data_IF_860853929434
#
_entry.id   IF_860853929434
#
_cell.length_a   1.000
_cell.length_b   1.000
_cell.length_c   1.000
_cell.angle_alpha   90.00
_cell.angle_beta   90.00
_cell.angle_gamma   90.00
#
_symmetry.space_group_name_H-M   'P 1'
#
loop_
_entity.id
_entity.type
_entity.pdbx_description
1 polymer ?
#
# COMPACT_ATOMS: atom_id res chain seq x y z
N UNK A 1 -37.51 13.00 23.50
CA UNK A 1 -37.35 11.46 23.14
C UNK A 1 -35.81 11.58 22.16
N UNK A 2 -36.20 12.78 21.72
CA UNK A 2 -35.36 12.55 20.21
C UNK A 2 -33.68 12.73 21.10
N UNK A 3 -33.17 13.67 21.54
CA UNK A 3 -31.72 13.50 22.36
C UNK A 3 -31.64 12.33 23.12
N UNK A 4 -32.82 11.63 23.45
CA UNK A 4 -32.12 10.20 24.34
C UNK A 4 -31.83 9.65 23.04
N UNK A 5 -32.63 9.34 21.91
CA UNK A 5 -31.99 8.44 20.72
C UNK A 5 -30.45 8.31 20.22
N UNK A 6 -30.07 9.95 20.11
CA UNK A 6 -28.73 10.85 19.71
C UNK A 6 -27.84 10.34 20.84
N UNK A 7 -28.17 10.42 21.90
CA UNK A 7 -27.00 10.16 23.10
C UNK A 7 -26.91 8.36 23.24
N UNK A 8 -27.57 7.30 22.47
CA UNK A 8 -27.88 5.99 22.44
C UNK A 8 -26.75 5.85 21.51
N UNK A 9 -27.17 6.56 20.60
CA UNK A 9 -26.48 6.39 19.12
C UNK A 9 -24.84 6.69 18.77
N UNK A 10 -24.84 8.17 19.95
CA UNK A 10 -22.99 8.41 19.86
C UNK A 10 -22.40 7.30 20.90
N UNK A 11 -23.16 6.58 22.21
CA UNK A 11 -22.65 5.79 23.19
C UNK A 11 -22.35 4.47 22.29
N UNK A 12 -22.86 4.03 21.48
CA UNK A 12 -22.78 2.85 20.49
C UNK A 12 -21.65 2.89 19.27
N UNK A 13 -21.22 4.63 19.51
CA UNK A 13 -20.33 4.81 18.12
C UNK A 13 -20.99 4.28 16.78
N UNK A 14 -22.14 4.63 16.61
CA UNK A 14 -23.33 4.51 15.75
C UNK A 14 -23.25 5.97 14.73
N UNK A 15 -21.97 6.93 14.60
CA UNK A 15 -22.23 7.84 13.94
C UNK A 15 -22.64 8.25 12.78
N UNK A 16 -22.36 7.44 11.98
CA UNK A 16 -23.20 6.97 10.31
C UNK A 16 -24.98 6.85 10.56
N UNK A 17 -24.98 6.04 11.30
CA UNK A 17 -26.45 5.72 11.83
C UNK A 17 -27.04 6.95 12.22
N UNK A 18 -26.20 7.77 12.93
CA UNK A 18 -26.97 9.19 13.59
C UNK A 18 -27.12 10.34 12.47
N UNK A 19 -25.58 10.06 11.36
CA UNK A 19 -26.23 11.39 10.44
C UNK A 19 -27.05 10.92 9.09
N UNK A 20 -27.29 9.67 8.94
CA UNK A 20 -28.38 9.21 7.99
C UNK A 20 -30.08 9.51 8.54
N UNK A 21 -30.17 9.31 10.36
CA UNK A 21 -31.07 9.63 11.02
C UNK A 21 -31.58 11.18 10.43
N UNK A 22 -30.45 12.02 11.15
CA UNK A 22 -30.66 13.40 10.99
C UNK A 22 -31.40 13.78 9.28
N UNK A 23 -30.54 13.01 8.14
CA UNK A 23 -30.85 12.97 7.38
C UNK A 23 -32.01 12.62 6.67
N UNK A 24 -32.77 11.80 7.34
CA UNK A 24 -33.95 11.41 7.06
C UNK A 24 -34.78 12.53 7.61
N UNK A 25 -34.75 12.49 8.74
CA UNK A 25 -35.71 13.89 9.27
C UNK A 25 -35.97 15.23 8.85
N UNK A 26 -34.77 15.75 8.28
CA UNK A 26 -34.87 16.75 7.40
C UNK A 26 -35.09 16.68 6.06
N UNK A 27 -34.97 15.70 5.67
CA UNK A 27 -35.77 15.07 4.18
C UNK A 27 -37.29 14.04 4.48
N UNK A 28 -37.73 14.22 5.36
CA UNK A 28 -38.50 13.20 5.66
C UNK A 28 -39.17 12.84 4.37
N UNK A 29 -39.85 13.78 3.62
CA UNK A 29 -40.91 13.53 2.34
C UNK A 29 -40.46 12.80 1.33
N UNK A 30 -39.23 12.24 1.42
CA UNK A 30 -38.15 11.36 0.15
C UNK A 30 -38.18 9.89 1.11
N UNK A 31 -39.03 9.43 2.30
CA UNK A 31 -39.03 8.57 3.05
C UNK A 31 -40.03 8.07 3.36
N UNK A 32 -41.39 8.29 3.31
CA UNK A 32 -42.96 8.32 4.07
C UNK A 32 -43.36 7.33 3.13
N UNK A 33 -43.04 6.64 1.88
CA UNK A 33 -44.28 5.35 1.55
C UNK A 33 -42.39 4.55 1.54
N UNK A 34 -41.59 4.41 2.38
CA UNK A 34 -40.51 3.52 3.03
C UNK A 34 -41.01 2.39 3.80
N UNK A 35 -41.42 1.15 4.02
CA UNK A 35 -41.51 0.44 5.53
C UNK A 35 -40.31 0.42 6.37
N UNK A 36 -40.59 0.62 7.79
CA UNK A 36 -39.61 0.51 8.92
C UNK A 36 -38.44 -0.39 8.73
N UNK A 37 -38.76 -1.73 8.00
CA UNK A 37 -37.45 -1.92 8.05
C UNK A 37 -36.40 -1.72 6.82
N UNK A 38 -37.14 -1.34 5.92
CA UNK A 38 -36.30 -0.79 4.78
C UNK A 38 -35.40 0.97 5.16
N UNK A 39 -36.58 1.55 6.07
CA UNK A 39 -35.66 2.66 6.49
C UNK A 39 -34.64 2.01 7.48
N UNK A 40 -34.31 1.19 8.27
CA UNK A 40 -34.07 0.86 9.56
C UNK A 40 -32.29 0.13 8.29
N UNK A 41 -32.37 -0.39 7.33
CA UNK A 41 -31.56 -1.21 6.69
C UNK A 41 -30.49 -0.04 6.05
N UNK A 42 -31.68 1.34 5.31
CA UNK A 42 -30.57 2.42 4.88
C UNK A 42 -29.56 3.16 6.48
N UNK A 43 -30.08 2.75 7.21
CA UNK A 43 -29.39 3.60 8.17
C UNK A 43 -28.11 3.39 8.83
N UNK A 44 -28.65 1.32 8.63
CA UNK A 44 -27.33 0.59 9.11
C UNK A 44 -26.48 0.49 7.90
N UNK A 45 -26.36 0.51 6.55
CA UNK A 45 -26.05 0.47 5.79
C UNK A 45 -25.06 2.00 5.65
N UNK A 46 -25.52 3.08 5.81
CA UNK A 46 -24.84 3.77 5.84
C UNK A 46 -23.83 3.72 7.02
N UNK A 47 -23.78 3.25 8.25
CA UNK A 47 -22.87 3.24 9.13
C UNK A 47 -21.67 2.35 9.25
N UNK A 48 -22.12 0.99 8.26
CA UNK A 48 -21.39 0.31 7.48
C UNK A 48 -20.43 0.59 6.33
N UNK A 49 -20.76 1.53 5.71
CA UNK A 49 -20.26 2.53 4.89
C UNK A 49 -19.41 3.53 5.34
N UNK A 50 -19.49 4.14 6.46
CA UNK A 50 -18.97 5.11 7.11
C UNK A 50 -17.65 4.44 7.98
N UNK A 51 -18.26 3.04 8.25
CA UNK A 51 -16.97 2.78 9.28
C UNK A 51 -15.54 2.04 8.27
N UNK A 52 -16.41 1.52 7.08
CA UNK A 52 -15.28 0.98 6.19
C UNK A 52 -14.73 2.20 5.57
N UNK A 53 -15.39 3.22 5.29
CA UNK A 53 -14.33 4.23 4.50
C UNK A 53 -13.75 4.99 5.87
N UNK A 54 -14.10 4.99 7.03
CA UNK A 54 -13.00 5.24 8.12
C UNK A 54 -11.45 4.35 8.37
N UNK A 55 -11.79 3.03 8.00
CA UNK A 55 -11.15 1.63 7.95
C UNK A 55 -9.71 2.07 7.13
N UNK A 56 -10.69 2.38 5.66
CA UNK A 56 -9.86 2.53 4.31
C UNK A 56 -8.62 4.25 4.46
N UNK A 57 -9.57 5.40 4.99
CA UNK A 57 -9.02 6.33 5.31
C UNK A 57 -7.62 5.99 6.33
N UNK A 58 -8.18 5.54 7.57
CA UNK A 58 -6.99 5.39 8.99
C UNK A 58 -5.71 4.82 8.34
N UNK A 59 -6.11 3.46 7.34
CA UNK A 59 -5.11 2.54 6.38
C UNK A 59 -4.56 3.44 5.66
N UNK A 60 -4.74 4.26 4.84
CA UNK A 60 -4.15 5.15 3.78
C UNK A 60 -3.19 6.15 4.30
N UNK A 61 -4.04 6.95 5.13
CA UNK A 61 -2.88 7.50 6.00
C UNK A 61 -1.36 6.73 6.78
N UNK A 62 -2.07 5.92 7.33
CA UNK A 62 -0.65 4.97 7.96
C UNK A 62 0.12 4.40 7.00
N UNK A 63 -0.51 4.22 5.69
CA UNK A 63 0.78 3.58 4.48
C UNK A 63 1.92 5.22 4.01
N UNK A 64 1.92 6.28 4.41
CA UNK A 64 2.70 6.93 4.06
C UNK A 64 3.01 6.95 2.66
N UNK A 65 2.26 6.09 1.67
CA UNK A 65 2.78 6.43 -0.01
C UNK A 65 3.20 8.04 -0.18
N UNK A 66 4.57 7.37 -1.47
CA UNK A 66 5.59 8.73 -1.39
C UNK A 66 4.19 9.78 -2.88
N UNK A 67 3.90 8.46 -3.36
CA UNK A 67 3.16 9.01 -4.75
C UNK A 67 1.58 8.57 -4.63
N UNK A 68 0.92 9.41 -5.66
CA UNK A 68 -0.42 9.33 -5.86
C UNK A 68 -0.87 7.93 -6.78
N UNK A 69 -0.35 6.53 -6.53
CA UNK A 69 -0.55 5.56 -7.89
C UNK A 69 -2.13 5.23 -7.60
N UNK A 70 -2.64 5.06 -8.31
CA UNK A 70 -4.00 4.56 -9.43
C UNK A 70 -3.81 4.01 -10.27
N UNK A 71 -4.46 2.66 -9.70
CA UNK A 71 -4.60 1.43 -11.06
C UNK A 71 -5.43 1.79 -12.23
N UNK A 72 -6.34 2.90 -12.24
CA UNK A 72 -6.91 3.40 -13.20
C UNK A 72 -6.29 4.18 -13.99
N UNK A 73 -5.17 4.87 -13.39
CA UNK A 73 -4.81 5.86 -14.27
C UNK A 73 -3.03 5.01 -14.90
N UNK A 74 -2.86 3.75 -14.73
CA UNK A 74 -2.00 2.72 -15.27
C UNK A 74 -1.44 2.93 -16.98
N UNK A 75 -0.41 3.24 -16.95
CA UNK A 75 0.42 3.29 -18.78
C UNK A 75 0.15 1.84 -19.67
N UNK A 76 -0.64 1.45 -20.10
CA UNK A 76 -0.40 0.51 -21.51
C UNK A 76 0.19 0.55 -22.57
N UNK A 77 0.91 1.39 -22.42
CA UNK A 77 1.07 1.53 -24.05
C UNK A 77 2.27 0.30 -24.14
N UNK A 78 2.55 0.27 -25.64
CA UNK A 78 3.31 -0.70 -26.10
C UNK A 78 4.62 -0.61 -25.45
N UNK A 79 5.47 -0.85 -25.62
CA UNK A 79 6.92 -0.70 -24.61
C UNK A 79 7.38 -0.92 -23.25
N UNK A 80 5.88 -0.56 -22.16
CA UNK A 80 5.81 -0.42 -20.94
C UNK A 80 6.54 -1.89 -20.14
N UNK A 81 6.05 -3.03 -20.74
CA UNK A 81 6.64 -4.51 -19.92
C UNK A 81 5.68 -4.83 -19.02
N UNK A 82 4.47 -4.02 -19.34
CA UNK A 82 3.26 -4.49 -18.39
C UNK A 82 1.92 -4.16 -18.85
N UNK A 83 1.05 -5.48 -18.85
CA UNK A 83 -0.10 -5.75 -19.54
C UNK A 83 -1.28 -5.73 -18.54
N UNK A 84 -2.30 -5.37 -19.11
CA UNK A 84 -3.98 -5.36 -18.40
C UNK A 84 -4.16 -6.90 -17.62
N UNK A 85 -3.52 -7.35 -18.58
CA UNK A 85 -4.07 -9.04 -17.96
C UNK A 85 -3.03 -9.17 -16.79
N UNK A 86 -1.64 -9.08 -16.81
CA UNK A 86 -1.02 -9.55 -15.75
C UNK A 86 -1.18 -8.64 -14.56
N UNK A 87 -1.64 -6.88 -14.84
CA UNK A 87 -2.28 -6.14 -13.64
C UNK A 87 -3.46 -6.89 -13.46
N UNK A 88 -4.22 -6.94 -14.00
CA UNK A 88 -5.85 -7.87 -13.39
C UNK A 88 -5.06 -9.06 -12.26
N UNK A 89 -4.21 -9.98 -13.04
CA UNK A 89 -3.93 -11.30 -11.69
C UNK A 89 -3.25 -10.67 -10.93
N UNK A 90 -2.70 -9.42 -10.83
CA UNK A 90 -1.92 -8.69 -9.62
C UNK A 90 -3.35 -8.32 -8.51
N UNK A 91 -4.33 -7.96 -9.01
CA UNK A 91 -5.23 -7.29 -8.18
C UNK A 91 -5.99 -8.36 -7.49
N UNK A 92 -5.95 -9.41 -8.51
CA UNK A 92 -7.12 -10.52 -8.03
C UNK A 92 -6.44 -11.10 -6.60
N UNK A 93 -4.99 -10.75 -6.35
CA UNK A 93 -4.64 -10.79 -4.82
C UNK A 93 -4.24 -12.20 -4.25
N UNK A 94 -3.89 -13.44 -5.72
CA UNK A 94 -3.41 -14.68 -5.37
C UNK A 94 -2.06 -14.65 -4.38
N UNK A 95 -1.34 -13.47 -4.80
CA UNK A 95 0.07 -13.85 -4.60
C UNK A 95 -0.27 -13.40 -3.05
N UNK A 96 -1.01 -12.33 -2.57
CA UNK A 96 -0.93 -12.04 -1.38
C UNK A 96 -1.34 -13.51 -0.25
N UNK A 97 -2.44 -14.23 -1.25
CA UNK A 97 -3.21 -14.89 -0.08
C UNK A 97 -2.23 -16.65 -0.22
N UNK A 98 -1.27 -16.82 -1.18
CA UNK A 98 -0.17 -16.97 -0.98
C UNK A 98 1.28 -16.88 -0.29
N UNK A 99 1.39 -15.47 0.14
CA UNK A 99 2.14 -14.99 1.09
C UNK A 99 3.61 -14.95 0.28
N UNK A 100 3.14 -14.91 -1.23
CA UNK A 100 4.01 -14.21 -2.36
C UNK A 100 5.44 -12.89 -1.88
N UNK A 101 6.30 -13.15 -2.40
CA UNK A 101 6.63 -11.44 -2.78
C UNK A 101 6.13 -10.87 -4.49
N UNK A 102 6.24 -9.79 -4.53
CA UNK A 102 6.05 -8.89 -5.65
C UNK A 102 7.47 -8.03 -5.89
N UNK A 103 8.51 -8.83 -6.84
CA UNK A 103 9.63 -7.85 -7.70
C UNK A 103 9.24 -6.92 -8.76
N UNK A 104 9.09 -5.17 -8.44
CA UNK A 104 8.73 -4.70 -9.72
C UNK A 104 10.10 -3.90 -10.32
N UNK A 105 11.31 -4.63 -11.11
CA UNK A 105 12.12 -3.99 -11.53
C UNK A 105 12.08 -3.39 -12.98
N UNK A 106 12.91 -2.79 -13.70
CA UNK A 106 13.05 -1.67 -14.32
C UNK A 106 13.92 -0.23 -14.22
N UNK A 107 14.64 0.31 -15.63
CA UNK A 107 14.78 1.39 -14.82
C UNK A 107 14.43 2.94 -14.31
N UNK A 108 15.25 3.62 -14.21
CA UNK A 108 14.85 4.81 -13.50
C UNK A 108 13.34 5.27 -14.25
N UNK A 109 12.48 6.03 -13.60
CA UNK A 109 11.84 6.84 -14.04
C UNK A 109 10.40 5.52 -14.82
N UNK A 110 10.66 4.57 -15.33
CA UNK A 110 9.55 3.69 -15.59
C UNK A 110 8.37 3.11 -15.25
N UNK A 111 7.86 3.78 -13.84
CA UNK A 111 6.75 3.64 -13.14
C UNK A 111 6.66 2.71 -11.84
N UNK A 112 7.85 2.24 -11.21
CA UNK A 112 8.00 0.92 -10.35
C UNK A 112 7.61 1.31 -9.21
N UNK A 113 7.47 2.63 -8.62
CA UNK A 113 7.43 3.25 -7.33
C UNK A 113 5.89 3.26 -7.42
N UNK A 114 5.35 3.74 -8.57
CA UNK A 114 3.97 4.78 -8.79
C UNK A 114 2.88 2.79 -8.74
N UNK A 115 3.62 2.25 -9.69
CA UNK A 115 3.15 0.70 -9.08
C UNK A 115 2.80 0.21 -8.07
N UNK A 116 3.98 0.17 -7.54
CA UNK A 116 3.53 -0.24 -5.94
C UNK A 116 2.74 0.62 -4.99
N UNK A 117 2.58 2.00 -5.04
CA UNK A 117 1.68 2.85 -4.46
C UNK A 117 0.47 2.00 -5.39
N UNK A 118 0.00 2.10 -6.29
CA UNK A 118 -1.17 1.79 -6.87
C UNK A 118 -1.80 0.55 -6.55
N UNK A 119 -1.12 -0.05 -6.63
CA UNK A 119 -1.31 -1.91 -5.94
C UNK A 119 -1.89 -1.59 -4.28
N UNK A 120 -0.66 -0.92 -3.47
CA UNK A 120 -1.07 -0.61 -2.40
C UNK A 120 -2.38 0.17 -2.00
N UNK A 121 -2.71 0.98 -2.69
CA UNK A 121 -3.81 1.46 -2.18
C UNK A 121 -4.89 0.74 -2.99
N UNK A 122 -4.88 -0.30 -3.41
CA UNK A 122 -5.73 -1.11 -4.12
C UNK A 122 -6.11 -1.84 -3.19
N UNK A 123 -5.03 -2.52 -2.28
CA UNK A 123 -5.35 -3.36 -1.61
C UNK A 123 -6.14 -2.90 -0.23
N UNK A 124 -5.15 -1.70 0.31
CA UNK A 124 -5.78 -0.58 1.32
C UNK A 124 -7.35 -0.83 1.14
N UNK A 125 -8.25 -0.38 0.20
CA UNK A 125 -9.35 -0.77 -0.55
C UNK A 125 -10.06 -1.80 -0.11
N UNK A 126 -9.29 -3.35 -0.02
CA UNK A 126 -9.72 -4.20 0.09
C UNK A 126 -9.70 -4.63 1.90
N UNK A 127 -9.23 -3.29 2.46
CA UNK A 127 -8.91 -3.26 3.95
C UNK A 127 -7.63 -4.40 4.20
N UNK A 128 -6.57 -4.46 3.56
CA UNK A 128 -5.26 -4.73 3.81
C UNK A 128 -4.53 -4.03 4.25
N UNK A 129 -3.45 -3.78 5.34
CA UNK A 129 -2.98 -3.24 5.49
C UNK A 129 -0.88 -2.55 4.92
N UNK A 130 -1.03 -1.99 4.64
CA UNK A 130 -0.31 -1.20 4.01
C UNK A 130 1.02 -0.46 4.29
N UNK A 131 2.27 -0.55 4.37
CA UNK A 131 2.89 0.55 4.46
C UNK A 131 4.46 0.74 3.75
N UNK A 132 4.26 2.09 3.13
CA UNK A 132 5.16 2.16 2.22
C UNK A 132 6.72 2.58 3.28
N UNK A 133 8.20 2.66 2.39
CA UNK A 133 9.36 2.93 2.44
C UNK A 133 9.73 2.77 1.75
N UNK A 134 10.68 3.74 1.54
CA UNK A 134 12.27 3.71 1.06
C UNK A 134 13.21 3.00 1.60
N UNK A 135 13.81 2.05 1.20
CA UNK A 135 14.70 1.10 1.32
C UNK A 135 15.86 1.98 2.87
N UNK A 136 16.57 2.97 2.32
CA UNK A 136 17.34 3.87 3.19
C UNK A 136 16.71 4.69 4.36
N UNK A 137 15.54 5.09 3.92
CA UNK A 137 14.66 5.34 5.05
C UNK A 137 13.97 5.02 6.10
N UNK A 138 14.03 3.65 6.03
CA UNK A 138 13.41 2.53 7.00
C UNK A 138 14.50 2.12 7.83
N UNK A 139 16.24 1.59 6.90
CA UNK A 139 17.28 1.47 7.90
C UNK A 139 17.32 2.35 8.54
N UNK A 140 17.53 3.87 7.67
CA UNK A 140 17.75 5.32 9.15
C UNK A 140 16.89 5.51 10.22
N UNK A 141 15.43 4.94 10.08
CA UNK A 141 14.54 4.84 11.35
C UNK A 141 14.87 3.62 12.20
N UNK A 142 15.61 2.53 11.64
CA UNK A 142 15.80 1.73 12.54
C UNK A 142 17.26 1.65 13.71
N UNK A 143 18.19 2.20 12.69
CA UNK A 143 19.08 2.99 13.60
C UNK A 143 19.23 3.85 14.66
N UNK A 144 18.13 4.60 14.30
CA UNK A 144 17.51 5.81 15.73
C UNK A 144 16.58 5.23 16.68
N UNK A 145 15.86 4.20 15.95
CA UNK A 145 15.06 3.28 16.78
C UNK A 145 15.39 2.43 17.89
N UNK A 146 16.88 2.21 17.42
CA UNK A 146 18.07 1.25 18.11
C UNK A 146 18.53 1.91 19.62
N UNK A 147 19.01 3.35 18.86
CA UNK A 147 19.53 4.25 19.89
C UNK A 147 18.69 4.70 20.91
N UNK A 148 17.14 4.81 20.85
CA UNK A 148 15.90 5.67 21.76
C UNK A 148 15.39 4.74 22.31
N UNK A 149 15.81 3.02 22.17
CA UNK A 149 15.07 1.64 22.28
C UNK A 149 13.65 1.60 22.04
N UNK A 150 13.39 2.59 21.09
CA UNK A 150 12.00 2.17 20.33
C UNK A 150 12.22 1.01 18.90
N UNK A 151 12.76 0.36 18.82
CA UNK A 151 13.51 -0.68 18.03
C UNK A 151 12.54 -1.61 17.84
N UNK A 152 12.17 -2.27 18.97
CA UNK A 152 11.06 -3.72 18.93
C UNK A 152 9.63 -3.03 18.58
N UNK A 153 9.56 -1.94 18.95
CA UNK A 153 8.37 -1.64 18.42
C UNK A 153 7.76 -1.27 16.99
N UNK A 154 9.15 -0.60 16.42
CA UNK A 154 9.36 -0.25 14.62
C UNK A 154 9.25 -1.75 14.00
N UNK A 155 9.92 -2.87 14.97
CA UNK A 155 10.16 -4.13 13.80
C UNK A 155 8.99 -4.81 13.85
N UNK A 156 8.16 -4.92 15.19
CA UNK A 156 7.30 -5.08 15.16
C UNK A 156 5.83 -4.59 13.99
N UNK A 157 6.16 -3.52 14.09
CA UNK A 157 5.03 -2.87 13.23
C UNK A 157 5.14 -3.04 11.48
N UNK A 158 6.92 -3.41 11.23
CA UNK A 158 7.08 -3.13 9.93
C UNK A 158 7.18 -4.74 9.70
N UNK A 159 7.35 -5.78 10.68
CA UNK A 159 7.17 -7.27 9.98
C UNK A 159 5.67 -8.07 10.28
N UNK A 160 4.60 -7.35 10.84
CA UNK A 160 3.22 -7.52 11.14
C UNK A 160 2.69 -6.67 9.80
N UNK A 161 3.03 -5.73 8.98
CA UNK A 161 2.06 -5.39 8.39
C UNK A 161 1.56 -6.65 7.14
N UNK A 162 0.21 -6.21 6.83
CA UNK A 162 0.24 -7.43 5.14
C UNK A 162 1.05 -7.30 4.45
N UNK A 163 1.12 -6.05 3.59
CA UNK A 163 2.23 -5.52 2.71
C UNK A 163 2.79 -4.76 3.05
N UNK A 164 4.27 -4.61 2.80
CA UNK A 164 5.22 -3.70 2.91
C UNK A 164 6.06 -3.74 1.58
N UNK A 165 5.96 -2.13 1.29
CA UNK A 165 6.87 -1.94 -0.17
C UNK A 165 7.95 -1.41 0.32
N UNK A 166 8.92 -1.70 0.13
CA UNK A 166 10.57 -1.50 0.03
C UNK A 166 11.04 -0.76 -1.48
N UNK A 167 10.76 0.65 -1.36
CA UNK A 167 11.01 1.23 -2.80
C UNK A 167 12.60 1.80 -2.67
N UNK A 168 13.22 1.80 -3.65
CA UNK A 168 14.59 2.18 -3.95
C UNK A 168 15.69 1.59 -3.18
N UNK A 169 14.90 0.24 -4.31
CA UNK A 169 16.19 -1.04 -3.66
C UNK A 169 17.37 -1.06 -4.06
N UNK A 170 18.26 -1.05 -3.56
CA UNK A 170 19.50 -1.24 -4.35
C UNK A 170 20.56 -0.06 -4.92
N UNK A 171 19.81 0.63 -4.45
CA UNK A 171 20.94 2.43 -4.48
C UNK A 171 21.82 2.48 -3.58
N UNK A 172 22.31 1.54 -3.03
CA UNK A 172 23.23 1.62 -2.00
C UNK A 172 24.04 0.57 -1.97
N UNK A 173 25.30 0.29 -1.21
CA UNK A 173 25.67 -1.20 -0.57
C UNK A 173 25.23 -1.06 0.93
N UNK A 174 24.91 -2.49 1.36
CA UNK A 174 24.53 -2.11 2.86
C UNK A 174 25.52 -2.69 3.86
N UNK A 175 25.55 -1.81 4.74
CA UNK A 175 26.41 -1.92 6.10
C UNK A 175 26.26 -3.16 6.91
N UNK A 176 26.88 -3.71 7.76
CA UNK A 176 27.07 -4.90 8.40
C UNK A 176 25.46 -4.99 9.34
N UNK A 177 25.52 -3.34 10.48
CA UNK A 177 23.59 -3.10 11.06
C UNK A 177 22.53 -3.60 9.88
N UNK A 178 22.84 -2.55 8.69
CA UNK A 178 21.54 -2.70 7.74
C UNK A 178 21.38 -4.21 7.09
N UNK A 179 22.33 -5.14 7.21
CA UNK A 179 22.01 -6.37 6.54
C UNK A 179 21.27 -7.20 7.55
N UNK A 180 21.85 -6.70 8.72
CA UNK A 180 21.41 -7.73 10.28
C UNK A 180 19.83 -7.48 9.92
N UNK A 181 19.28 -5.98 10.12
CA UNK A 181 18.35 -5.31 10.55
C UNK A 181 17.63 -5.57 8.92
N UNK A 182 17.77 -5.95 8.23
CA UNK A 182 17.12 -6.23 6.42
C UNK A 182 16.55 -7.58 7.43
N UNK A 183 17.45 -8.67 7.02
CA UNK A 183 17.27 -9.95 7.68
C UNK A 183 16.21 -10.54 8.66
N UNK A 184 16.41 -9.48 9.42
CA UNK A 184 15.54 -9.77 10.93
C UNK A 184 13.41 -9.38 10.12
N UNK A 185 13.92 -8.03 9.19
CA UNK A 185 12.31 -7.97 8.59
C UNK A 185 12.17 -9.13 7.71
N UNK A 186 13.02 -9.17 7.02
CA UNK A 186 12.77 -10.53 5.50
C UNK A 186 12.71 -11.76 6.37
N UNK A 187 13.23 -12.19 7.50
CA UNK A 187 12.68 -13.79 7.77
C UNK A 187 11.56 -13.58 8.73
N UNK A 188 10.98 -12.49 9.34
CA UNK A 188 10.06 -12.60 10.30
C UNK A 188 8.96 -12.59 9.30
N UNK A 189 9.18 -12.02 8.28
CA UNK A 189 8.11 -11.90 7.11
C UNK A 189 7.60 -13.22 5.92
N UNK A 190 8.89 -13.52 6.15
CA UNK A 190 8.69 -14.30 5.16
C UNK A 190 7.51 -15.94 5.44
N UNK A 191 6.87 -15.80 4.32
CA UNK A 191 5.61 -16.97 4.57
C UNK A 191 4.74 -16.69 5.74
N UNK A 192 4.44 -15.35 5.98
CA UNK A 192 3.52 -15.04 7.00
C UNK A 192 2.98 -13.76 6.06
N UNK A 193 3.52 -12.88 5.51
CA UNK A 193 3.00 -11.67 5.21
C UNK A 193 4.11 -11.20 3.99
N UNK A 194 3.46 -9.86 2.89
CA UNK A 194 3.67 -10.22 1.28
C UNK A 194 4.65 -8.81 1.86
N UNK A 195 5.82 -9.03 1.11
CA UNK A 195 6.68 -7.79 0.81
C UNK A 195 6.42 -7.29 -0.86
N UNK A 196 6.53 -5.73 -1.42
CA UNK A 196 6.75 -5.84 -2.81
C UNK A 196 7.77 -4.53 -2.42
N UNK A 197 9.26 -5.61 -3.55
CA UNK A 197 10.29 -5.18 -3.85
C UNK A 197 10.54 -4.34 -4.91
N UNK A 198 10.77 -2.86 -4.69
CA UNK A 198 10.69 -1.82 -6.24
C UNK A 198 12.02 -1.62 -6.46
N UNK A 199 12.42 -2.09 -7.30
CA UNK A 199 14.44 -1.54 -7.74
C UNK A 199 14.81 -1.32 -9.38
N UNK A 200 15.51 -0.06 -9.59
CA UNK A 200 16.28 0.07 -10.41
C UNK A 200 17.48 -1.32 -11.16
N UNK A 201 17.90 -1.63 -10.23
CA UNK A 201 18.97 -3.15 -10.31
C UNK A 201 17.69 -3.94 -10.65
N UNK A 202 18.97 -4.81 -12.19
CA UNK A 202 18.22 -6.35 -11.94
C UNK A 202 18.89 -7.09 -10.84
N UNK A 203 17.64 -8.34 -10.61
CA UNK A 203 17.61 -9.07 -9.27
C UNK A 203 19.01 -9.99 -8.88
N UNK A 204 19.36 -10.11 -10.29
CA UNK A 204 20.89 -10.66 -10.38
C UNK A 204 22.23 -9.94 -9.68
N UNK A 205 21.92 -8.42 -9.73
CA UNK A 205 22.63 -7.63 -8.75
C UNK A 205 22.35 -7.41 -7.54
N UNK A 206 21.46 -7.77 -7.24
CA UNK A 206 20.81 -7.78 -5.53
C UNK A 206 22.41 -8.69 -4.84
N UNK A 207 22.56 -9.69 -4.55
CA UNK A 207 23.98 -10.10 -4.39
C UNK A 207 24.62 -9.22 -3.86
N UNK A 208 25.61 -8.79 -4.76
CA UNK A 208 26.40 -7.40 -4.59
C UNK A 208 26.01 -6.47 -3.71
N UNK A 209 25.12 -6.25 -4.09
CA UNK A 209 24.25 -4.74 -3.57
C UNK A 209 24.37 -5.43 -1.59
N UNK A 210 23.36 -6.52 -1.56
CA UNK A 210 23.86 -6.75 0.05
C UNK A 210 25.20 -6.96 0.58
N UNK A 211 25.79 -7.66 -0.29
CA UNK A 211 26.75 -7.57 0.40
C UNK A 211 27.15 -8.78 1.58
N UNK A 212 28.41 -9.79 1.90
CA UNK A 212 28.65 -10.81 2.71
C UNK A 212 27.86 -12.12 2.18
N UNK A 213 28.39 -13.19 2.37
CA UNK A 213 27.80 -14.37 1.74
C UNK A 213 26.43 -14.65 2.03
N UNK A 214 26.46 -14.93 3.75
CA UNK A 214 25.63 -15.40 4.22
C UNK A 214 24.50 -14.52 4.27
N UNK A 215 24.64 -13.03 4.72
CA UNK A 215 23.27 -12.59 4.54
C UNK A 215 22.83 -12.19 3.38
N UNK A 216 23.49 -12.29 2.15
CA UNK A 216 22.74 -11.91 0.72
C UNK A 216 22.06 -13.36 0.17
N UNK A 217 22.31 -14.99 0.72
CA UNK A 217 22.21 -15.70 0.67
C UNK A 217 20.41 -15.85 0.97
N UNK A 218 20.57 -15.61 2.01
CA UNK A 218 19.49 -15.83 3.62
C UNK A 218 18.19 -14.79 3.08
N UNK A 219 18.64 -13.40 2.78
CA UNK A 219 17.74 -12.54 2.66
C UNK A 219 17.07 -12.76 1.12
N UNK A 220 17.99 -13.20 0.37
CA UNK A 220 17.65 -13.40 -1.54
C UNK A 220 16.80 -14.67 -1.35
N UNK A 221 17.13 -15.97 -0.93
CA UNK A 221 16.07 -16.97 -0.85
C UNK A 221 14.84 -16.51 -0.24
N UNK A 222 14.72 -15.89 1.08
CA UNK A 222 13.09 -15.30 1.29
C UNK A 222 12.50 -14.31 0.45
N UNK A 223 13.27 -13.37 0.10
CA UNK A 223 12.65 -12.45 -1.02
C UNK A 223 12.33 -13.04 -2.14
N UNK A 224 13.08 -14.00 -2.72
CA UNK A 224 13.18 -14.13 -4.29
C UNK A 224 12.23 -15.98 -4.65
N UNK A 225 12.73 -16.95 -3.61
CA UNK A 225 12.29 -17.88 -4.30
C UNK A 225 10.78 -17.90 -3.99
N UNK A 226 9.84 -16.96 -3.71
CA UNK A 226 8.47 -17.52 -3.64
C UNK A 226 7.90 -16.38 -4.52
N UNK A 227 8.44 -15.71 -5.33
CA UNK A 227 8.20 -14.11 -5.82
C UNK A 227 7.62 -14.27 -7.15
N UNK A 228 6.58 -12.95 -7.40
CA UNK A 228 6.05 -12.63 -8.49
C UNK A 228 6.60 -12.13 -9.05
N UNK A 229 7.34 -11.46 -10.53
CA UNK A 229 8.01 -10.49 -11.15
C UNK A 229 7.78 -9.67 -12.22
N UNK A 230 7.86 -8.37 -12.04
CA UNK A 230 6.85 -7.33 -13.54
C UNK A 230 8.15 -6.84 -13.37
N UNK A 231 8.83 -6.60 -14.96
CA UNK A 231 9.72 -6.02 -14.82
C UNK A 231 9.40 -5.16 -16.17
N UNK A 232 9.41 -3.51 -15.30
CA UNK A 232 8.97 -2.45 -16.29
C UNK A 232 9.83 -2.01 -17.36
N UNK A 233 9.86 -1.63 -18.50
CA UNK A 233 10.21 -1.31 -19.56
C UNK A 233 10.10 0.17 -20.37
N UNK A 234 10.58 0.72 -20.78
CA UNK A 234 10.12 1.85 -21.66
C UNK A 234 10.89 3.21 -21.08
N UNK A 235 10.32 4.27 -21.74
CA UNK A 235 11.00 5.68 -21.38
C UNK A 235 10.30 6.36 -20.14
N UNK A 236 11.18 6.95 -19.25
CA UNK A 236 10.76 7.88 -18.00
C UNK A 236 9.12 8.68 -18.15
N UNK A 237 8.40 8.18 -17.42
CA UNK A 237 6.94 8.79 -17.02
C UNK A 237 7.20 10.25 -16.87
N UNK A 238 8.53 10.06 -16.26
CA UNK A 238 8.64 11.56 -15.27
C UNK A 238 8.76 12.95 -16.50
N UNK A 239 9.32 12.74 -17.85
CA UNK A 239 9.59 13.56 -18.85
C UNK A 239 8.20 13.96 -19.26
N UNK A 240 7.15 13.14 -19.37
CA UNK A 240 5.73 13.22 -20.20
C UNK A 240 4.81 14.44 -19.38
N UNK A 241 5.21 14.50 -18.17
CA UNK A 241 4.19 15.23 -17.18
C UNK A 241 5.17 16.48 -17.85
N UNK A 242 5.98 17.30 -17.78
CA UNK A 242 6.67 17.96 -18.12
C UNK A 242 6.34 18.75 -19.46
N UNK A 243 5.83 17.87 -20.46
CA UNK A 243 5.42 18.39 -21.79
C UNK A 243 4.44 19.01 -22.29
N UNK A 244 3.12 18.87 -21.40
CA UNK A 244 2.07 19.11 -21.30
C UNK A 244 2.12 20.41 -20.57
N UNK A 245 2.80 21.32 -19.47
CA UNK A 245 2.86 22.65 -19.05
C UNK A 245 3.50 23.50 -20.36
N UNK A 246 4.41 22.80 -20.94
CA UNK A 246 4.84 23.85 -22.36
C UNK A 246 4.30 24.00 -23.70
N UNK A 247 3.05 23.46 -23.56
CA UNK A 247 2.02 23.19 -24.66
C UNK A 247 0.95 24.93 -24.18
N UNK A 248 0.94 25.16 -23.46
CA UNK A 248 0.17 26.29 -22.82
C UNK A 248 0.38 26.75 -22.89
N UNK A 249 1.75 27.42 -23.11
CA UNK A 249 2.26 29.15 -23.48
C UNK A 249 2.38 28.88 -24.97
N UNK A 250 2.03 28.67 -26.00
CA UNK A 250 2.39 28.71 -27.03
C UNK A 250 0.73 28.92 -27.36
N UNK A 251 0.13 29.52 -27.58
CA UNK A 251 -1.27 30.26 -28.19
C UNK A 251 -1.03 31.81 -28.10
#
# INVERSE_FOLDING_TARGET
MQLHLDEQLSRLHLSGMKQALNQQQAQSMLYLDMGFEERLQLLLSHELVQREQRKTNRLEKQARFRLAGQVEQLDYRAGRGVSKAQIRQLLEGHWLSHQQNLLLTGAAGCGKSYLACALGRYFIRQGVGVRYYRLKTLLEEMRLAQADGSYPKLLERVSNIGVLILDDWGMEMLDASERSNLLEIIDTRYGNVSTIVASQLPVEKWYGMIGEATFAEAILDRLIHRAVRVTLTGESMRKQGANLTDADQAE
#
